data_IF_837769285959
#
_entry.id   IF_837769285959
#
_cell.length_a   1.000
_cell.length_b   1.000
_cell.length_c   1.000
_cell.angle_alpha   90.00
_cell.angle_beta   90.00
_cell.angle_gamma   90.00
#
_symmetry.space_group_name_H-M   'P 1'
#
loop_
_entity.id
_entity.type
_entity.pdbx_description
1 polymer ?
#
# COMPACT_ATOMS: atom_id res chain seq x y z
N UNK A 1 -14.89 13.69 6.21
CA UNK A 1 -15.08 13.89 4.71
C UNK A 1 -14.49 15.24 4.75
N UNK A 2 -14.35 15.85 3.38
CA UNK A 2 -13.86 16.99 3.28
C UNK A 2 -12.84 17.82 4.05
N UNK A 3 -12.13 17.94 4.72
CA UNK A 3 -10.90 17.74 5.61
C UNK A 3 -9.81 18.13 4.83
N UNK A 4 -10.03 18.05 2.92
CA UNK A 4 -8.58 18.19 2.66
C UNK A 4 -7.59 17.03 2.79
N UNK A 5 -7.44 15.82 3.20
CA UNK A 5 -6.69 14.40 3.32
C UNK A 5 -5.89 14.57 1.66
N UNK A 6 -6.68 14.10 1.30
CA UNK A 6 -6.34 14.00 -0.13
C UNK A 6 -5.35 15.09 -0.82
N UNK A 7 -6.02 16.30 -0.71
CA UNK A 7 -5.28 17.22 -1.06
C UNK A 7 -3.80 17.52 -0.49
N UNK A 8 -3.84 17.17 0.73
CA UNK A 8 -2.84 17.26 1.88
C UNK A 8 -1.59 15.70 1.00
N UNK A 9 -1.93 14.83 0.94
CA UNK A 9 -1.41 13.92 0.42
C UNK A 9 -1.05 14.49 -1.49
N UNK A 10 -1.26 14.97 -1.91
CA UNK A 10 -0.99 15.46 -3.22
C UNK A 10 -0.10 16.62 -2.97
N UNK A 11 -0.07 17.90 -1.84
CA UNK A 11 1.00 18.17 -1.48
C UNK A 11 1.98 17.95 -1.32
N UNK A 12 2.52 17.00 -0.11
CA UNK A 12 3.29 16.22 -0.08
C UNK A 12 4.32 15.79 -1.37
N UNK A 13 3.37 15.39 -1.84
CA UNK A 13 3.89 14.64 -3.02
C UNK A 13 4.80 15.59 -4.18
N UNK A 14 4.26 16.63 -4.56
CA UNK A 14 4.68 17.52 -4.87
C UNK A 14 5.55 18.23 -4.32
N UNK A 15 5.52 18.80 -3.03
CA UNK A 15 7.20 19.01 -1.99
C UNK A 15 8.54 18.26 -1.91
N UNK A 16 8.27 16.66 -1.98
CA UNK A 16 8.83 15.32 -2.48
C UNK A 16 9.26 15.38 -3.37
N UNK A 17 8.84 16.13 -4.76
CA UNK A 17 9.22 16.23 -6.03
C UNK A 17 8.79 14.64 -6.82
N UNK A 18 7.79 14.19 -6.04
CA UNK A 18 7.43 12.82 -6.15
C UNK A 18 6.48 12.59 -6.76
N UNK A 19 6.24 11.35 -7.86
CA UNK A 19 4.69 10.79 -8.22
C UNK A 19 3.86 10.73 -7.16
N UNK A 20 2.62 10.76 -7.40
CA UNK A 20 1.68 9.90 -6.46
C UNK A 20 0.68 8.83 -6.92
N UNK A 21 0.32 8.02 -6.76
CA UNK A 21 -0.35 6.63 -6.87
C UNK A 21 -1.80 7.07 -5.85
N UNK A 22 -2.91 6.84 -6.32
CA UNK A 22 -3.78 6.59 -5.88
C UNK A 22 -4.62 5.56 -5.94
N UNK A 23 -4.90 5.25 -4.75
CA UNK A 23 -6.35 3.82 -4.28
C UNK A 23 -7.14 3.99 -3.52
N UNK A 24 -7.99 3.48 -3.05
CA UNK A 24 -8.60 2.64 -1.65
C UNK A 24 -8.69 1.88 -0.97
N UNK A 25 -8.91 1.58 0.39
CA UNK A 25 -9.11 0.44 1.14
C UNK A 25 -9.67 -0.29 0.08
N UNK A 26 -11.17 0.63 0.13
CA UNK A 26 -12.18 -0.65 -0.52
C UNK A 26 -11.87 -1.23 -2.20
N UNK A 27 -10.92 -0.44 -2.81
CA UNK A 27 -10.90 -0.60 -4.20
C UNK A 27 -9.41 -1.78 -4.04
N UNK A 28 -8.62 -2.29 -3.38
CA UNK A 28 -7.91 -3.03 -3.03
C UNK A 28 -8.65 -4.41 -2.21
N UNK A 29 -8.98 -5.31 -3.42
CA UNK A 29 -10.09 -6.35 -3.22
C UNK A 29 -9.41 -7.64 -2.64
N UNK A 30 -8.27 -7.75 -3.14
CA UNK A 30 -7.30 -9.10 -3.68
C UNK A 30 -5.81 -8.59 -3.04
N UNK A 31 -5.22 -9.48 -2.68
CA UNK A 31 -3.58 -9.59 -3.23
C UNK A 31 -2.69 -9.60 -3.85
N UNK A 32 -3.28 -10.14 -4.78
CA UNK A 32 -2.78 -9.62 -6.08
C UNK A 32 -3.25 -7.85 -6.59
N UNK A 33 -4.64 -7.44 -6.46
CA UNK A 33 -4.58 -5.72 -6.78
C UNK A 33 -3.69 -4.89 -5.99
N UNK A 34 -3.15 -5.02 -4.61
CA UNK A 34 -2.11 -4.71 -4.23
C UNK A 34 -0.76 -4.85 -4.30
N UNK A 35 -0.46 -6.15 -4.51
CA UNK A 35 0.89 -6.51 -5.35
C UNK A 35 0.74 -5.55 -6.74
N UNK A 36 -0.11 -5.97 -7.58
CA UNK A 36 0.01 -4.91 -8.76
C UNK A 36 0.30 -3.11 -8.90
N UNK A 37 -0.13 -3.09 -8.09
CA UNK A 37 0.26 -1.47 -7.50
C UNK A 37 1.54 -0.87 -6.56
N UNK A 38 1.81 -2.13 -6.01
CA UNK A 38 3.36 -2.09 -5.61
C UNK A 38 4.57 -2.15 -6.65
N UNK A 39 4.76 -2.82 -7.07
CA UNK A 39 5.36 -3.69 -8.40
C UNK A 39 5.62 -2.21 -9.47
N UNK A 40 4.56 -1.92 -9.33
CA UNK A 40 5.02 -0.77 -10.34
C UNK A 40 5.20 0.63 -9.71
N UNK A 41 5.18 0.79 -8.42
CA UNK A 41 5.71 1.69 -7.89
C UNK A 41 7.04 2.19 -8.71
N UNK A 42 7.67 3.42 -8.83
CA UNK A 42 9.51 3.76 -9.14
C UNK A 42 9.61 4.21 -7.21
N UNK A 43 10.99 4.29 -7.22
CA UNK A 43 11.52 4.74 -6.37
C UNK A 43 11.13 6.28 -5.80
N UNK A 44 11.08 6.44 -4.30
CA UNK A 44 10.21 7.71 -4.08
C UNK A 44 9.11 7.92 -4.30
N UNK A 45 8.34 7.34 -5.28
CA UNK A 45 6.73 7.73 -5.50
C UNK A 45 5.97 7.37 -4.25
N UNK A 46 4.59 8.33 -4.00
CA UNK A 46 3.75 8.29 -2.94
C UNK A 46 2.56 7.05 -3.39
N UNK A 47 2.62 6.26 -2.52
CA UNK A 47 1.11 5.57 -2.56
C UNK A 47 0.03 6.27 -1.46
N UNK A 48 -0.68 6.69 -1.73
CA UNK A 48 -1.94 7.22 -1.05
C UNK A 48 -3.28 6.14 -1.23
N UNK A 49 -3.38 5.86 0.03
CA UNK A 49 -4.75 5.11 0.50
C UNK A 49 -5.52 5.34 0.97
N UNK A 50 -6.48 6.21 0.60
CA UNK A 50 -7.71 6.56 0.90
C UNK A 50 -9.02 5.60 1.60
N UNK A 51 -9.13 5.51 2.85
CA UNK A 51 -10.12 4.53 3.94
C UNK A 51 -9.35 3.70 4.24
N UNK A 52 -7.97 3.19 4.19
CA UNK A 52 -6.98 2.72 4.72
C UNK A 52 -7.62 1.80 5.53
N UNK A 53 -8.54 2.12 7.08
CA UNK A 53 -9.24 1.07 7.73
C UNK A 53 -10.13 0.18 6.89
N UNK A 54 -10.45 -0.27 6.16
CA UNK A 54 -10.99 -0.84 4.89
C UNK A 54 -9.96 -1.51 4.63
N UNK A 55 -9.23 -2.01 4.42
CA UNK A 55 -8.30 -2.84 4.01
C UNK A 55 -8.28 -4.24 4.60
N UNK A 56 -8.63 -5.62 4.08
CA UNK A 56 -9.02 -6.50 4.57
C UNK A 56 -7.25 -7.07 5.00
N UNK A 57 -7.51 -7.78 6.87
CA UNK A 57 -6.15 -8.60 7.13
C UNK A 57 -5.32 -9.11 6.23
N UNK A 58 -5.45 -10.01 4.93
CA UNK A 58 -4.92 -10.41 4.15
C UNK A 58 -4.22 -9.65 3.23
N UNK A 59 -4.29 -8.41 2.82
CA UNK A 59 -4.21 -6.56 2.33
C UNK A 59 -2.78 -6.55 2.85
N UNK A 60 -3.66 -6.28 4.62
CA UNK A 60 -2.82 -5.68 5.55
C UNK A 60 -1.21 -6.67 5.52
N UNK A 61 -1.17 -7.71 5.71
CA UNK A 61 -0.43 -8.61 6.35
C UNK A 61 0.48 -8.78 4.95
N UNK A 62 0.49 -8.50 3.89
CA UNK A 62 1.23 -8.46 2.74
C UNK A 62 1.56 -6.25 2.77
N UNK A 63 0.87 -5.70 3.11
CA UNK A 63 1.58 -3.63 2.98
C UNK A 63 2.47 -3.77 3.99
N UNK A 64 2.61 -4.75 5.44
CA UNK A 64 3.39 -4.27 6.15
C UNK A 64 4.92 -4.54 6.01
N UNK A 65 5.13 -5.80 5.19
CA UNK A 65 6.40 -6.06 4.45
C UNK A 65 6.60 -5.16 3.96
N UNK A 66 5.68 -4.78 2.86
CA UNK A 66 6.37 -3.58 1.47
C UNK A 66 6.91 -2.36 2.37
N UNK A 67 6.21 -2.10 3.75
CA UNK A 67 6.50 -0.84 4.01
C UNK A 67 7.63 -0.77 5.10
N UNK A 68 8.27 -1.96 5.73
CA UNK A 68 9.22 -2.47 6.50
C UNK A 68 10.40 -2.62 5.89
N UNK A 69 9.96 -3.70 4.91
CA UNK A 69 11.25 -4.20 4.38
C UNK A 69 11.82 -3.85 3.01
N UNK A 70 10.56 -3.26 2.16
CA UNK A 70 10.60 -2.89 0.92
C UNK A 70 11.00 -3.90 0.05
N UNK A 71 10.01 -5.26 0.90
CA UNK A 71 9.76 -6.37 -0.36
C UNK A 71 8.35 -6.76 -0.22
N UNK A 72 8.49 -7.82 -1.74
CA UNK A 72 6.65 -9.01 -1.81
C UNK A 72 7.19 -9.93 -1.90
N UNK A 73 6.24 -11.10 -1.00
CA UNK A 73 6.60 -12.57 -1.28
C UNK A 73 6.02 -12.82 -2.29
N UNK A 74 5.81 -13.41 -3.52
CA UNK A 74 4.82 -13.68 -4.43
C UNK A 74 4.89 -15.31 -4.67
N UNK A 75 4.26 -16.09 -4.48
CA UNK A 75 3.76 -17.80 -4.58
C UNK A 75 3.95 -17.61 -6.13
N UNK A 76 4.54 -18.35 -7.06
CA UNK A 76 4.53 -18.42 -8.20
C UNK A 76 4.92 -20.16 -8.48
N UNK A 77 3.84 -20.88 -9.30
CA UNK A 77 3.49 -21.54 -9.79
C UNK A 77 1.87 -22.30 -8.99
N UNK A 78 1.73 -23.63 -8.87
CA UNK A 78 0.33 -24.07 -8.01
C UNK A 78 0.71 -25.82 -7.45
N UNK A 79 0.21 -26.23 -6.29
CA UNK A 79 0.62 -27.68 -6.27
C UNK A 79 1.95 -27.42 -5.04
N UNK A 80 1.76 -28.98 -5.48
CA UNK A 80 3.53 -29.04 -4.57
C UNK A 80 4.62 -28.38 -5.20
N UNK A 81 4.53 -27.70 -6.20
CA UNK A 81 5.58 -27.45 -6.86
C UNK A 81 6.03 -25.49 -6.88
N UNK A 82 4.61 -25.01 -6.00
CA UNK A 82 4.70 -23.57 -5.76
C UNK A 82 5.93 -23.74 -5.19
N UNK A 83 6.67 -22.15 -5.62
CA UNK A 83 7.60 -21.16 -5.03
C UNK A 83 7.79 -20.14 -4.32
N UNK A 84 7.98 -19.87 -3.21
CA UNK A 84 7.99 -18.55 -2.79
C UNK A 84 8.80 -17.41 -3.36
N UNK A 85 8.94 -16.89 -4.10
CA UNK A 85 9.91 -15.68 -4.55
C UNK A 85 9.92 -14.06 -3.55
N UNK A 86 10.75 -13.73 -2.98
CA UNK A 86 11.07 -12.52 -2.58
C UNK A 86 11.14 -11.48 -3.67
N UNK A 87 9.98 -10.43 -4.38
CA UNK A 87 10.91 -9.66 -4.96
C UNK A 87 10.93 -8.06 -4.41
N UNK A 88 12.22 -7.10 -4.61
CA UNK A 88 12.50 -6.08 -3.94
C UNK A 88 11.49 -5.09 -4.68
N UNK A 89 11.38 -4.32 -3.93
CA UNK A 89 10.70 -3.21 -3.62
C UNK A 89 11.33 -1.87 -3.99
N UNK A 90 10.96 -0.97 -4.99
CA UNK A 90 11.84 0.30 -4.35
C UNK A 90 11.47 1.12 -3.34
N UNK A 91 12.06 2.20 -3.10
CA UNK A 91 11.72 2.75 -1.63
C UNK A 91 10.84 4.10 -1.65
N UNK A 92 9.53 3.85 -1.48
CA UNK A 92 8.44 4.33 -1.35
C UNK A 92 7.71 5.16 -0.16
N UNK A 93 6.97 5.77 -0.20
CA UNK A 93 6.33 6.64 0.77
C UNK A 93 4.77 6.13 1.20
N UNK A 94 4.20 5.66 2.36
CA UNK A 94 2.79 5.51 1.98
C UNK A 94 2.22 6.08 3.16
N UNK A 95 1.20 6.82 2.38
CA UNK A 95 0.48 7.99 2.72
C UNK A 95 -1.32 6.97 3.11
N UNK A 96 -1.41 6.47 4.22
CA UNK A 96 -2.58 6.04 4.81
C UNK A 96 -3.68 7.48 5.11
N UNK A 97 -4.90 7.24 4.77
CA UNK A 97 -5.77 8.60 4.67
C UNK A 97 -7.57 7.52 5.83
N UNK A 98 -7.37 8.30 6.77
CA UNK A 98 -9.01 7.30 7.61
C UNK A 98 -9.81 8.85 8.55
N UNK A 99 -11.11 8.23 8.37
CA UNK A 99 -11.91 9.35 9.28
C UNK A 99 -12.38 8.05 10.23
N UNK A 100 -11.79 7.22 10.28
CA UNK A 100 -12.35 6.24 11.74
C UNK A 100 -10.76 5.45 11.97
N UNK A 101 -10.03 6.48 12.58
CA UNK A 101 -8.61 6.06 13.13
C UNK A 101 -9.22 4.55 14.30
N UNK A 102 -10.31 4.19 14.79
CA UNK A 102 -10.23 3.79 15.77
C UNK A 102 -10.41 2.07 15.24
N UNK A 103 -10.35 1.89 13.84
CA UNK A 103 -10.63 0.86 12.98
C UNK A 103 -9.73 0.56 12.36
N UNK A 104 -8.15 1.09 12.73
CA UNK A 104 -6.80 0.80 12.04
C UNK A 104 -6.76 -0.14 12.94
N UNK A 105 -6.12 -1.69 12.48
CA UNK A 105 -5.52 -2.43 13.00
C UNK A 105 -4.12 -2.17 13.65
N UNK A 106 -3.58 -2.35 14.58
CA UNK A 106 -1.69 -2.35 14.96
C UNK A 106 -1.37 -2.85 13.85
N UNK A 107 -0.07 -2.19 13.47
CA UNK A 107 0.87 -1.76 13.56
C UNK A 107 -0.19 -0.25 13.12
N UNK A 108 -0.90 0.12 12.60
CA UNK A 108 -1.21 1.19 12.06
C UNK A 108 -2.02 2.23 12.75
N UNK A 109 -1.83 1.69 13.86
CA UNK A 109 -2.79 2.43 15.21
C UNK A 109 -2.02 2.53 16.07
#
# INVERSE_FOLDING_TARGET
PGLGKTTLAYIIAVEMGANIKNTSGPAIERTGDLAAILTNLRSQDVLFIDEIHRLNRAIEEILYPAMEDFALNIIIGKGPGAKSLRLNLPQFTLIGATTRFALLSPPLR
#
